data_IF_703113502202
#
_entry.id   IF_703113502202
#
_cell.length_a   1.000
_cell.length_b   1.000
_cell.length_c   1.000
_cell.angle_alpha   90.00
_cell.angle_beta   90.00
_cell.angle_gamma   90.00
#
_symmetry.space_group_name_H-M   'P 1'
#
loop_
_entity.id
_entity.type
_entity.pdbx_description
1 polymer ?
#
# COMPACT_ATOMS: atom_id res chain seq x y z
N UNK A 1 51.27 39.80 22.62
CA UNK A 1 51.90 38.54 23.99
C UNK A 1 50.13 38.13 24.38
N UNK A 2 49.38 37.26 23.67
CA UNK A 2 48.42 36.18 24.70
C UNK A 2 49.17 36.07 25.57
N UNK A 3 48.57 35.55 26.96
CA UNK A 3 49.22 34.78 28.31
C UNK A 3 48.68 33.53 28.03
N UNK A 4 50.00 32.90 28.02
CA UNK A 4 49.66 31.40 28.24
C UNK A 4 48.69 30.71 29.33
N UNK A 5 48.36 31.48 30.12
CA UNK A 5 47.16 31.15 31.15
C UNK A 5 45.90 30.68 30.19
N UNK A 6 45.63 31.86 29.53
CA UNK A 6 44.45 31.12 28.34
C UNK A 6 44.14 29.91 27.38
N UNK A 7 45.74 29.44 27.34
CA UNK A 7 46.03 28.55 26.23
C UNK A 7 45.68 27.26 27.17
N UNK A 8 46.36 27.15 28.25
CA UNK A 8 45.65 25.82 29.04
C UNK A 8 44.50 26.35 29.33
N UNK A 9 43.49 26.60 30.29
CA UNK A 9 42.25 26.66 30.25
C UNK A 9 41.15 26.30 29.58
N UNK A 10 41.73 26.20 27.56
CA UNK A 10 40.30 26.30 26.45
C UNK A 10 41.25 24.34 26.09
N UNK A 11 42.47 24.17 26.67
CA UNK A 11 43.09 22.85 26.68
C UNK A 11 42.22 21.91 27.48
N UNK A 12 41.94 22.35 28.76
CA UNK A 12 41.14 21.48 29.69
C UNK A 12 39.75 21.14 29.67
N UNK A 13 39.43 22.40 29.09
CA UNK A 13 37.51 22.60 29.14
C UNK A 13 37.56 21.47 27.77
N UNK A 14 38.20 21.37 26.53
CA UNK A 14 38.12 20.66 25.33
C UNK A 14 38.51 19.41 25.75
N UNK A 15 39.65 18.73 26.49
CA UNK A 15 39.43 17.61 26.91
C UNK A 15 38.39 17.15 28.28
N UNK A 16 38.28 17.84 28.97
CA UNK A 16 36.34 17.40 29.84
C UNK A 16 35.54 17.49 29.11
N UNK A 17 34.92 18.18 27.40
CA UNK A 17 34.28 17.98 26.51
C UNK A 17 34.25 16.38 26.08
N UNK A 18 35.51 16.51 25.32
CA UNK A 18 35.97 14.92 24.95
C UNK A 18 35.40 14.04 25.79
N UNK A 19 35.80 13.87 26.43
CA UNK A 19 35.69 13.21 27.98
C UNK A 19 34.29 12.66 28.20
N UNK A 20 33.31 13.77 28.20
CA UNK A 20 31.97 13.69 28.33
C UNK A 20 31.18 13.51 27.49
N UNK A 21 31.93 13.51 26.11
CA UNK A 21 31.01 12.76 24.61
C UNK A 21 31.34 11.61 24.60
N UNK A 22 33.11 11.38 24.86
CA UNK A 22 33.23 9.38 25.37
C UNK A 22 32.65 8.67 26.24
N UNK A 23 32.04 9.54 27.26
CA UNK A 23 31.22 9.07 28.81
C UNK A 23 30.18 8.74 28.05
N UNK A 24 29.64 9.61 27.12
CA UNK A 24 28.07 9.88 26.42
C UNK A 24 28.00 8.73 25.78
N UNK A 25 28.67 8.85 24.52
CA UNK A 25 28.70 7.58 23.74
C UNK A 25 29.19 6.24 24.23
N UNK A 26 30.18 6.08 25.06
CA UNK A 26 30.20 4.72 25.93
C UNK A 26 29.18 4.54 26.41
N UNK A 27 28.30 5.23 27.50
CA UNK A 27 26.73 5.06 28.19
C UNK A 27 25.90 4.86 26.84
N UNK A 28 25.88 5.32 25.70
CA UNK A 28 25.32 5.16 24.40
C UNK A 28 25.42 3.95 23.28
N UNK A 29 26.08 2.55 24.17
CA UNK A 29 26.06 1.26 24.37
C UNK A 29 24.68 0.91 24.51
N UNK A 30 23.70 1.30 24.11
CA UNK A 30 21.78 1.13 24.30
C UNK A 30 22.12 -0.31 24.81
N UNK A 31 21.62 -0.56 25.98
CA UNK A 31 21.23 -1.57 26.69
C UNK A 31 19.70 -1.99 26.10
N UNK A 32 19.33 -2.56 25.10
CA UNK A 32 17.96 -2.76 24.40
C UNK A 32 17.55 -3.67 26.02
N UNK A 33 17.78 -3.48 27.16
CA UNK A 33 17.18 -4.15 28.26
C UNK A 33 16.00 -3.35 28.84
N UNK A 34 14.79 -2.61 28.02
CA UNK A 34 13.31 -2.66 28.79
C UNK A 34 12.79 -3.39 28.04
N UNK A 35 12.47 -4.54 28.81
CA UNK A 35 11.34 -5.33 28.72
C UNK A 35 10.12 -4.75 28.96
N UNK A 36 9.53 -3.72 28.05
CA UNK A 36 8.27 -3.01 28.31
C UNK A 36 7.27 -4.27 27.97
N UNK A 37 6.27 -3.75 29.12
CA UNK A 37 4.94 -4.96 29.46
C UNK A 37 3.99 -4.48 28.55
N UNK A 38 4.94 -3.56 27.76
CA UNK A 38 2.83 -2.96 26.96
C UNK A 38 3.46 -3.28 25.71
N UNK A 39 2.72 -3.19 24.46
CA UNK A 39 2.69 -4.02 23.63
C UNK A 39 3.42 -3.06 22.57
N UNK A 40 4.41 -3.55 21.79
CA UNK A 40 4.43 -2.45 20.53
C UNK A 40 3.30 -1.84 19.43
N UNK A 41 3.69 -0.86 18.88
CA UNK A 41 2.94 -0.66 17.51
C UNK A 41 3.41 -2.10 16.95
N UNK A 42 1.92 -2.50 16.40
CA UNK A 42 2.33 -3.66 15.27
C UNK A 42 2.15 -3.17 13.79
N UNK A 43 1.80 -1.94 14.05
CA UNK A 43 1.70 -1.48 12.76
C UNK A 43 2.09 -1.03 11.70
N UNK A 44 3.06 -0.28 12.15
CA UNK A 44 4.64 -0.03 11.73
C UNK A 44 4.62 0.32 10.45
N UNK A 45 3.71 1.15 10.25
CA UNK A 45 2.88 2.04 8.28
C UNK A 45 4.44 2.61 8.22
N UNK A 46 4.44 2.59 6.95
CA UNK A 46 5.09 3.23 5.97
C UNK A 46 4.11 4.44 5.31
N UNK A 47 3.84 5.68 5.23
CA UNK A 47 2.49 6.17 5.28
C UNK A 47 3.01 6.72 3.23
N UNK A 48 3.99 6.65 3.11
CA UNK A 48 4.04 7.18 1.73
C UNK A 48 5.65 6.94 1.05
N UNK A 49 5.66 6.54 -0.15
CA UNK A 49 6.58 6.64 -0.93
C UNK A 49 6.73 6.98 -2.41
N UNK A 50 7.33 8.01 -2.73
CA UNK A 50 7.44 8.35 -4.65
C UNK A 50 8.79 7.86 -5.16
N UNK A 51 8.04 7.35 -6.37
CA UNK A 51 8.82 6.78 -7.54
C UNK A 51 9.14 7.86 -8.45
N UNK A 52 10.58 7.58 -8.66
CA UNK A 52 11.33 8.37 -9.76
C UNK A 52 10.77 7.99 -11.48
N UNK A 53 11.48 8.76 -12.01
CA UNK A 53 11.32 8.00 -13.74
C UNK A 53 11.97 6.99 -13.96
N UNK A 54 13.12 6.63 -13.25
CA UNK A 54 14.12 5.21 -13.67
C UNK A 54 13.08 4.27 -12.47
N UNK A 55 12.60 4.45 -11.44
CA UNK A 55 11.78 3.62 -11.06
C UNK A 55 10.50 2.94 -11.35
N UNK A 56 9.59 4.43 -11.88
CA UNK A 56 8.27 4.25 -13.09
C UNK A 56 8.73 4.41 -14.33
N UNK A 57 9.16 3.93 -15.53
CA UNK A 57 9.94 4.45 -16.75
C UNK A 57 8.62 4.32 -17.68
N UNK A 58 8.01 5.69 -17.60
CA UNK A 58 6.68 5.26 -19.12
C UNK A 58 7.34 6.16 -20.04
N UNK A 59 8.33 6.80 -20.19
CA UNK A 59 9.32 7.56 -21.20
C UNK A 59 9.95 6.55 -22.29
N UNK A 60 10.78 5.76 -21.47
CA UNK A 60 11.74 4.69 -21.78
C UNK A 60 10.79 3.47 -22.58
N UNK A 61 11.58 3.70 -24.16
CA UNK A 61 10.64 2.37 -25.19
C UNK A 61 11.08 1.61 -25.01
N UNK A 62 12.14 0.87 -24.32
CA UNK A 62 12.55 -0.22 -23.98
C UNK A 62 11.97 -0.62 -22.49
N UNK A 63 11.39 -0.07 -21.91
CA UNK A 63 10.99 -0.74 -20.32
C UNK A 63 9.60 -0.60 -20.76
N UNK A 64 9.20 -1.12 -19.91
CA UNK A 64 7.42 -1.56 -19.79
C UNK A 64 7.38 -1.55 -18.15
N UNK A 65 6.42 -1.08 -17.94
CA UNK A 65 5.91 -1.02 -15.87
C UNK A 65 4.59 -1.82 -16.36
N UNK A 66 4.58 -3.22 -15.32
CA UNK A 66 3.34 -3.93 -15.25
C UNK A 66 3.01 -4.00 -13.93
N UNK A 67 1.96 -3.68 -13.67
CA UNK A 67 1.09 -3.39 -12.62
C UNK A 67 0.15 -4.31 -12.31
N UNK A 68 0.30 -5.36 -11.24
CA UNK A 68 -0.67 -6.56 -10.87
C UNK A 68 -1.37 -6.36 -9.93
N UNK A 69 -2.65 -7.00 -10.09
CA UNK A 69 -4.06 -6.52 -8.75
C UNK A 69 -3.55 -7.89 -7.46
N UNK A 70 -4.60 -7.81 -6.92
CA UNK A 70 -4.11 -8.65 -5.67
C UNK A 70 -3.86 -10.20 -6.10
N UNK A 71 -3.02 -10.47 -5.70
CA UNK A 71 -2.19 -12.13 -5.85
C UNK A 71 -2.85 -12.87 -4.79
N UNK A 72 -3.16 -12.76 -3.48
CA UNK A 72 -3.68 -13.83 -2.03
C UNK A 72 -2.81 -15.06 -2.47
N UNK A 73 -1.69 -15.18 -2.61
CA UNK A 73 -0.53 -16.39 -2.06
C UNK A 73 -1.16 -17.16 -3.66
N UNK A 74 -1.85 -16.87 -4.69
CA UNK A 74 -2.24 -17.70 -6.35
C UNK A 74 -0.92 -17.66 -7.16
N UNK A 75 0.33 -18.43 -6.36
CA UNK A 75 1.52 -18.45 -7.32
C UNK A 75 1.40 -18.80 -8.28
N UNK A 76 0.64 -19.98 -9.28
CA UNK A 76 0.67 -20.49 -10.00
C UNK A 76 0.07 -19.77 -10.77
N UNK A 77 -0.79 -19.14 -10.97
CA UNK A 77 -1.75 -17.92 -11.41
C UNK A 77 -0.68 -16.62 -11.72
N UNK A 78 -0.23 -16.26 -10.74
CA UNK A 78 1.05 -15.07 -10.85
C UNK A 78 2.23 -15.75 -11.57
N UNK A 79 2.76 -16.63 -11.94
CA UNK A 79 3.58 -17.28 -12.76
C UNK A 79 2.99 -17.01 -14.35
N UNK A 80 2.13 -17.75 -14.15
CA UNK A 80 1.26 -17.98 -15.72
C UNK A 80 1.20 -16.08 -15.78
N UNK A 81 0.24 -15.45 -15.21
CA UNK A 81 -0.04 -13.81 -15.36
C UNK A 81 1.48 -13.23 -15.95
N UNK A 82 3.00 -13.55 -15.25
CA UNK A 82 4.16 -12.84 -15.63
C UNK A 82 4.66 -13.59 -16.94
N UNK A 83 3.91 -14.95 -17.47
CA UNK A 83 4.79 -15.50 -18.04
C UNK A 83 3.83 -15.06 -19.95
N UNK A 84 2.21 -14.78 -19.40
CA UNK A 84 1.33 -14.01 -20.32
C UNK A 84 1.72 -13.05 -20.81
N UNK A 85 2.67 -11.79 -20.30
CA UNK A 85 3.32 -10.59 -20.31
C UNK A 85 4.50 -10.36 -21.02
N UNK A 86 5.19 -11.56 -20.87
CA UNK A 86 6.80 -12.32 -21.18
C UNK A 86 7.16 -11.07 -19.88
N UNK A 87 7.12 -11.18 -19.01
CA UNK A 87 8.06 -10.33 -18.33
C UNK A 87 9.02 -10.57 -17.95
N UNK A 88 10.51 -9.58 -18.09
CA UNK A 88 12.01 -9.82 -17.90
C UNK A 88 12.04 -8.36 -17.21
N UNK A 89 12.77 -9.12 -15.68
CA UNK A 89 13.36 -8.09 -15.03
C UNK A 89 14.38 -6.91 -15.06
N UNK A 90 15.04 -7.32 -16.51
CA UNK A 90 16.21 -6.58 -16.95
C UNK A 90 15.99 -5.41 -18.20
N UNK A 91 14.00 -5.21 -18.23
CA UNK A 91 13.76 -4.08 -18.62
C UNK A 91 12.28 -3.69 -18.75
N UNK A 92 11.45 -4.69 -17.15
CA UNK A 92 10.24 -4.53 -16.41
C UNK A 92 10.46 -4.21 -15.49
N UNK A 93 9.34 -3.38 -15.13
CA UNK A 93 9.44 -2.94 -13.57
C UNK A 93 8.36 -3.31 -13.58
N UNK A 94 8.02 -4.45 -12.06
CA UNK A 94 6.80 -4.74 -12.07
C UNK A 94 6.64 -4.06 -10.68
N UNK A 95 4.99 -3.84 -10.59
CA UNK A 95 4.46 -2.95 -9.18
C UNK A 95 3.31 -4.01 -8.80
N UNK A 96 3.18 -3.90 -7.56
CA UNK A 96 1.49 -4.69 -6.90
C UNK A 96 1.06 -3.89 -6.38
N UNK A 97 -0.63 -3.92 -6.19
CA UNK A 97 -1.68 -2.85 -5.38
C UNK A 97 -1.51 -3.88 -4.04
N UNK A 98 -0.77 -4.63 -3.66
CA UNK A 98 -0.83 -5.22 -2.50
C UNK A 98 -1.81 -6.39 -2.40
N UNK A 99 -2.19 -7.10 -1.36
CA UNK A 99 -2.78 -8.39 -0.89
C UNK A 99 -1.39 -9.44 -1.67
N UNK A 100 -0.52 -9.28 -1.34
CA UNK A 100 0.56 -10.20 -1.44
C UNK A 100 0.05 -11.62 -1.48
N UNK A 101 -0.18 -12.25 -0.04
CA UNK A 101 -0.37 -13.00 0.75
C UNK A 101 -2.05 -13.04 1.51
N UNK A 102 -2.00 -14.60 2.22
CA UNK A 102 -3.60 -14.73 2.80
C UNK A 102 -4.70 -15.23 1.78
N UNK A 103 -5.48 -15.44 1.99
CA UNK A 103 -6.91 -16.48 1.58
C UNK A 103 -6.14 -17.60 0.93
N UNK A 104 -5.51 -17.69 -0.42
CA UNK A 104 -5.03 -18.51 -0.92
C UNK A 104 -4.13 -19.27 -0.42
N UNK A 105 -3.51 -20.64 -0.98
CA UNK A 105 -2.88 -21.79 -0.08
C UNK A 105 -1.77 -21.15 0.87
N UNK A 106 -1.00 -21.11 1.69
CA UNK A 106 -0.47 -21.16 2.56
C UNK A 106 0.91 -21.38 2.10
N UNK A 107 1.45 -22.27 1.27
CA UNK A 107 2.62 -22.76 0.49
C UNK A 107 2.32 -21.70 -0.74
N UNK A 108 1.42 -20.99 -1.39
CA UNK A 108 1.45 -20.00 -2.69
C UNK A 108 1.81 -18.85 -1.68
N UNK A 109 1.17 -18.59 -0.74
CA UNK A 109 1.68 -17.22 0.30
C UNK A 109 2.94 -17.19 0.44
N UNK A 110 3.88 -18.85 0.20
CA UNK A 110 5.32 -18.75 1.43
C UNK A 110 5.86 -18.05 -0.44
N UNK A 111 5.35 -18.60 -1.35
CA UNK A 111 6.38 -18.55 -2.94
C UNK A 111 6.02 -17.33 -3.18
N UNK A 112 5.32 -16.83 -2.95
CA UNK A 112 4.46 -15.42 -3.63
C UNK A 112 5.92 -14.06 -2.59
N UNK A 113 5.80 -14.47 -1.68
CA UNK A 113 6.61 -13.68 -0.59
C UNK A 113 7.73 -13.78 -0.65
N UNK A 114 8.55 -15.08 -1.18
CA UNK A 114 9.66 -15.35 -1.41
C UNK A 114 10.46 -14.45 -2.79
N UNK A 115 9.32 -14.75 -3.98
CA UNK A 115 9.50 -13.93 -5.32
C UNK A 115 9.36 -12.58 -4.27
N UNK A 116 8.77 -11.87 -4.76
CA UNK A 116 8.86 -10.47 -4.12
C UNK A 116 9.95 -10.06 -3.67
N UNK A 117 10.50 -10.58 -2.05
CA UNK A 117 11.22 -10.38 -1.17
C UNK A 117 12.43 -10.42 -2.42
N UNK A 118 12.87 -11.43 -2.69
CA UNK A 118 14.24 -11.89 -3.32
C UNK A 118 14.94 -10.52 -4.70
N UNK A 119 13.73 -10.48 -5.24
CA UNK A 119 13.23 -9.70 -6.42
C UNK A 119 13.02 -8.03 -5.90
N UNK A 120 12.73 -7.93 -4.55
CA UNK A 120 12.56 -6.27 -3.76
C UNK A 120 11.48 -5.77 -4.91
N UNK A 121 10.60 -6.69 -5.37
CA UNK A 121 9.42 -6.05 -5.91
C UNK A 121 8.44 -4.45 -5.55
N UNK A 122 8.67 -3.76 -6.06
CA UNK A 122 8.00 -2.55 -5.81
C UNK A 122 6.28 -2.86 -5.19
N UNK A 123 5.73 -2.10 -4.06
CA UNK A 123 4.46 -2.79 -3.99
C UNK A 123 3.89 -2.14 -2.95
N UNK A 124 2.70 -1.25 -2.93
CA UNK A 124 1.87 -1.14 -1.82
C UNK A 124 1.29 -1.89 -0.80
N UNK A 125 1.09 -1.92 0.44
CA UNK A 125 0.31 -2.98 2.05
C UNK A 125 -1.03 -2.84 0.84
N UNK A 126 -1.28 -4.13 1.30
CA UNK A 126 -2.67 -4.45 1.41
C UNK A 126 -3.39 -4.94 3.36
N UNK A 127 -4.49 -4.98 3.06
CA UNK A 127 -5.35 -4.89 4.26
C UNK A 127 -4.98 -6.68 4.95
N UNK A 128 -4.86 -7.36 4.00
CA UNK A 128 -4.24 -8.56 4.14
C UNK A 128 -2.95 -8.84 4.85
N UNK A 129 -2.17 -8.04 3.76
CA UNK A 129 -0.50 -7.99 4.03
C UNK A 129 -0.43 -7.25 5.80
N UNK A 130 -0.94 -6.27 5.91
CA UNK A 130 -1.03 -5.58 6.98
C UNK A 130 -1.25 -6.48 8.47
N UNK A 131 -1.97 -7.48 8.16
CA UNK A 131 -2.60 -8.52 9.21
C UNK A 131 -1.12 -9.31 9.68
N UNK A 132 -0.79 -10.00 8.41
CA UNK A 132 0.72 -10.66 8.43
C UNK A 132 1.70 -9.90 9.41
N UNK A 133 2.13 -8.48 8.59
CA UNK A 133 2.84 -7.82 9.29
C UNK A 133 2.59 -8.04 11.12
N UNK A 134 1.15 -7.74 11.35
CA UNK A 134 0.57 -7.39 13.00
C UNK A 134 0.90 -8.56 13.68
N UNK A 135 0.78 -9.40 12.80
CA UNK A 135 0.82 -10.62 13.51
C UNK A 135 2.33 -11.80 13.60
N UNK A 136 3.49 -10.91 12.91
CA UNK A 136 4.70 -11.64 12.97
C UNK A 136 5.32 -10.18 14.26
N UNK A 137 5.00 -9.01 14.00
CA UNK A 137 5.25 -8.33 15.16
C UNK A 137 4.89 -8.87 16.69
N UNK A 138 3.48 -9.06 16.75
CA UNK A 138 2.70 -9.58 18.09
C UNK A 138 3.93 -11.15 17.76
N UNK A 139 4.39 -12.17 17.43
CA UNK A 139 5.24 -13.41 17.50
C UNK A 139 6.38 -12.74 18.14
N UNK A 140 7.40 -11.69 17.45
CA UNK A 140 8.49 -11.15 17.73
C UNK A 140 8.30 -10.96 19.58
N UNK A 141 7.44 -10.20 19.67
CA UNK A 141 7.25 -9.73 21.24
C UNK A 141 6.96 -10.76 22.09
N UNK A 142 5.87 -12.30 21.73
CA UNK A 142 5.52 -12.90 22.64
C UNK A 142 7.01 -13.46 22.67
N UNK A 143 7.88 -13.80 21.82
CA UNK A 143 9.05 -14.20 22.13
C UNK A 143 10.38 -13.67 23.13
N UNK A 144 9.89 -12.61 22.82
CA UNK A 144 11.12 -11.89 23.96
C UNK A 144 10.40 -11.62 25.32
N UNK A 145 9.32 -11.82 25.64
CA UNK A 145 8.66 -11.77 27.02
C UNK A 145 9.21 -13.54 27.88
N UNK A 146 9.22 -13.31 28.82
CA UNK A 146 10.02 -14.09 30.09
C UNK A 146 8.76 -15.28 30.00
N UNK A 147 9.27 -16.71 29.20
CA UNK A 147 8.07 -18.20 29.39
C UNK A 147 6.98 -17.72 28.09
N UNK A 148 7.52 -16.41 27.14
CA UNK A 148 5.86 -16.51 25.61
C UNK A 148 6.69 -17.17 24.85
N UNK A 149 7.49 -18.16 24.50
CA UNK A 149 7.65 -18.99 23.87
C UNK A 149 7.50 -20.32 24.41
N UNK A 150 7.87 -20.38 25.76
CA UNK A 150 6.90 -21.91 26.35
C UNK A 150 5.89 -22.09 26.10
N UNK A 151 5.10 -21.16 26.59
CA UNK A 151 3.48 -20.83 26.52
C UNK A 151 2.96 -21.17 24.58
N UNK A 152 3.85 -20.37 23.81
CA UNK A 152 3.37 -20.47 22.36
C UNK A 152 3.76 -22.00 21.81
N UNK A 153 5.15 -22.67 22.37
CA UNK A 153 5.24 -24.22 22.07
C UNK A 153 3.93 -24.75 22.91
N UNK A 154 3.40 -24.72 23.95
CA UNK A 154 2.30 -25.82 24.49
C UNK A 154 0.80 -25.59 24.13
N UNK A 155 0.78 -24.29 23.38
CA UNK A 155 -0.26 -23.96 22.66
C UNK A 155 -0.74 -24.63 21.03
N UNK A 156 0.66 -24.49 20.73
CA UNK A 156 0.87 -24.90 19.31
C UNK A 156 0.66 -26.23 19.23
N UNK A 157 1.39 -26.85 19.97
CA UNK A 157 1.31 -28.80 20.66
C UNK A 157 -0.17 -29.55 20.39
N UNK A 158 -0.70 -28.40 21.40
CA UNK A 158 -2.07 -28.74 21.67
C UNK A 158 -2.76 -28.73 20.41
N UNK A 159 -2.45 -27.35 19.83
CA UNK A 159 -3.92 -27.56 18.77
C UNK A 159 -3.42 -28.90 17.84
N UNK A 160 -2.10 -28.49 17.10
CA UNK A 160 -1.59 -30.18 16.66
C UNK A 160 -2.52 -31.29 17.01
N UNK A 161 -2.46 -31.78 17.79
CA UNK A 161 -2.60 -32.92 18.61
C UNK A 161 -4.58 -32.90 18.44
N UNK A 162 -4.69 -31.57 18.45
CA UNK A 162 -6.48 -31.46 18.10
C UNK A 162 -6.75 -31.56 16.76
N UNK A 163 -5.99 -31.11 15.88
CA UNK A 163 -5.93 -31.26 14.44
C UNK A 163 -6.17 -32.85 13.89
N UNK A 164 -5.20 -33.55 14.59
CA UNK A 164 -5.26 -34.97 14.63
C UNK A 164 -6.20 -35.88 14.90
N UNK A 165 -6.72 -35.15 15.87
CA UNK A 165 -8.30 -35.55 16.20
C UNK A 165 -9.83 -35.07 15.66
N UNK A 166 -9.32 -34.56 14.69
CA UNK A 166 -10.41 -33.60 13.62
C UNK A 166 -10.90 -32.99 13.84
N UNK A 167 -10.29 -31.86 14.32
CA UNK A 167 -10.82 -30.38 15.02
C UNK A 167 -9.88 -29.42 13.44
N UNK A 168 -11.06 -28.50 12.98
CA UNK A 168 -11.48 -28.20 12.06
C UNK A 168 -11.25 -26.62 12.33
N UNK A 169 -11.94 -26.09 13.12
CA UNK A 169 -12.04 -24.77 13.22
C UNK A 169 -11.07 -24.10 14.54
N UNK A 170 -10.64 -23.56 14.08
CA UNK A 170 -9.30 -22.94 14.85
C UNK A 170 -9.83 -21.64 15.97
N UNK A 171 -11.17 -20.90 15.29
CA UNK A 171 -11.58 -20.18 15.99
C UNK A 171 -12.39 -20.52 17.19
N UNK A 172 -13.29 -21.27 17.15
CA UNK A 172 -13.99 -22.15 18.06
C UNK A 172 -12.93 -23.00 19.09
N UNK A 173 -11.79 -23.41 18.75
CA UNK A 173 -10.93 -23.54 19.25
C UNK A 173 -10.18 -23.01 20.29
N UNK A 174 -9.59 -21.97 19.97
CA UNK A 174 -9.27 -21.09 20.56
C UNK A 174 -10.10 -20.21 21.59
N UNK A 175 -11.33 -20.31 21.21
CA UNK A 175 -12.28 -19.61 22.54
C UNK A 175 -12.27 -20.31 23.27
N UNK A 176 -12.38 -21.89 23.28
CA UNK A 176 -12.73 -22.80 24.45
C UNK A 176 -11.27 -22.51 24.73
N UNK A 177 -10.41 -22.64 24.74
CA UNK A 177 -8.77 -22.43 25.37
C UNK A 177 -8.96 -21.22 25.98
N UNK A 178 -8.92 -20.04 26.06
CA UNK A 178 -9.34 -19.09 26.61
C UNK A 178 -9.97 -19.21 27.61
N UNK A 179 -11.38 -20.08 27.18
CA UNK A 179 -12.67 -20.33 28.74
C UNK A 179 -11.84 -20.78 29.37
N UNK A 180 -10.83 -21.72 29.41
CA UNK A 180 -10.65 -23.18 29.92
C UNK A 180 -9.23 -23.14 30.50
N UNK A 181 -8.37 -22.21 29.60
CA UNK A 181 -7.19 -22.53 30.41
C UNK A 181 -6.87 -21.32 31.20
N UNK A 182 -6.91 -21.53 32.71
CA UNK A 182 -6.93 -20.66 33.13
C UNK A 182 -5.42 -20.03 33.64
N UNK A 183 -4.79 -21.20 33.78
CA UNK A 183 -3.48 -20.97 34.02
C UNK A 183 -2.72 -20.35 33.11
N UNK A 184 -2.67 -19.96 32.17
CA UNK A 184 -2.46 -19.18 31.12
C UNK A 184 -3.12 -17.87 30.67
N UNK A 185 -4.07 -17.23 31.31
CA UNK A 185 -4.72 -15.97 31.67
C UNK A 185 -3.90 -15.41 30.82
N UNK A 186 -3.12 -14.86 31.54
CA UNK A 186 -2.10 -13.46 30.84
C UNK A 186 -1.50 -14.20 29.57
N UNK A 187 -1.71 -15.01 28.83
CA UNK A 187 -0.84 -14.90 27.68
C UNK A 187 -2.56 -14.70 26.95
N UNK A 188 -3.38 -15.60 27.05
CA UNK A 188 -4.36 -15.17 25.94
C UNK A 188 -5.32 -13.80 26.01
N UNK A 189 -5.01 -13.10 27.36
CA UNK A 189 -5.24 -11.60 27.08
C UNK A 189 -4.54 -10.88 26.31
N UNK A 190 -3.32 -11.42 25.89
CA UNK A 190 -2.51 -10.85 25.35
C UNK A 190 -2.52 -10.72 23.12
N UNK A 191 -3.12 -12.06 23.25
CA UNK A 191 -4.01 -11.88 21.48
C UNK A 191 -4.84 -10.62 21.51
N UNK A 192 -4.63 -9.64 20.50
CA UNK A 192 -5.74 -8.85 20.07
C UNK A 192 -6.87 -8.85 19.83
N UNK A 193 -7.90 -7.92 20.12
CA UNK A 193 -9.26 -8.76 19.91
C UNK A 193 -9.48 -8.60 18.68
N UNK A 194 -10.42 -9.62 18.34
CA UNK A 194 -10.82 -9.87 16.67
C UNK A 194 -9.42 -10.74 16.17
N UNK A 195 -8.23 -10.78 16.38
CA UNK A 195 -7.26 -11.91 16.05
C UNK A 195 -7.16 -13.10 16.24
N UNK A 196 -7.40 -14.32 15.32
CA UNK A 196 -7.21 -15.59 15.31
C UNK A 196 -5.37 -16.10 15.56
N UNK A 197 -5.54 -16.43 16.25
CA UNK A 197 -4.15 -17.31 16.56
C UNK A 197 -4.37 -18.57 15.83
N UNK A 198 -3.39 -19.16 15.23
CA UNK A 198 -3.16 -20.35 14.00
C UNK A 198 -3.98 -20.20 12.90
N UNK A 199 -4.97 -19.10 12.98
CA UNK A 199 -5.58 -18.49 11.30
C UNK A 199 -4.59 -18.52 10.03
N UNK A 200 -5.00 -18.17 8.65
CA UNK A 200 -4.27 -17.87 8.04
C UNK A 200 -3.10 -16.99 8.03
N UNK A 201 -3.65 -15.72 8.14
CA UNK A 201 -2.27 -15.13 8.89
C UNK A 201 -1.31 -14.95 10.24
N UNK A 202 -1.37 -15.32 10.61
CA UNK A 202 -1.01 -16.29 11.88
C UNK A 202 0.39 -17.59 11.27
N UNK A 203 -0.32 -18.21 10.48
CA UNK A 203 1.19 -19.10 9.62
C UNK A 203 1.90 -18.66 8.70
N UNK A 204 1.21 -17.86 8.45
CA UNK A 204 2.12 -16.78 6.93
C UNK A 204 3.45 -16.37 8.00
N UNK A 205 2.58 -15.20 8.67
CA UNK A 205 3.47 -14.46 9.83
C UNK A 205 4.66 -15.34 10.63
N UNK A 206 4.06 -16.96 11.03
CA UNK A 206 5.21 -17.82 11.58
C UNK A 206 6.01 -18.23 10.64
N UNK A 207 5.65 -18.52 9.30
CA UNK A 207 6.40 -18.68 8.29
C UNK A 207 7.74 -18.08 7.79
N UNK A 208 7.40 -16.96 7.97
CA UNK A 208 8.00 -16.03 7.31
C UNK A 208 9.44 -15.89 7.71
N UNK A 209 10.48 -15.59 6.65
CA UNK A 209 11.89 -15.59 7.03
C UNK A 209 11.96 -13.98 7.51
N UNK A 210 12.90 -13.41 8.31
CA UNK A 210 13.56 -11.91 8.70
C UNK A 210 13.28 -11.11 7.30
N UNK A 211 14.04 -11.93 5.97
CA UNK A 211 14.43 -11.22 5.07
C UNK A 211 12.91 -10.78 4.64
N UNK A 212 11.78 -11.47 4.47
CA UNK A 212 10.41 -11.26 3.72
C UNK A 212 10.06 -10.50 4.57
N UNK A 213 9.98 -10.63 6.12
CA UNK A 213 9.56 -9.23 6.89
C UNK A 213 10.16 -8.31 6.95
N UNK A 214 11.40 -7.91 6.83
CA UNK A 214 11.76 -6.47 6.41
C UNK A 214 11.19 -6.20 5.22
N UNK A 215 11.23 -6.93 4.14
CA UNK A 215 10.66 -6.65 2.29
C UNK A 215 9.36 -6.39 3.14
N UNK A 216 8.20 -6.83 4.21
CA UNK A 216 7.05 -6.46 3.97
C UNK A 216 6.71 -5.25 5.11
N UNK A 217 7.75 -4.95 5.88
CA UNK A 217 7.37 -3.61 6.58
C UNK A 217 8.06 -2.19 5.99
N UNK A 218 8.54 -2.77 4.78
CA UNK A 218 9.06 -1.30 4.17
C UNK A 218 8.23 -0.95 2.62
N UNK A 219 7.51 -2.24 2.38
CA UNK A 219 6.09 -1.31 1.79
C UNK A 219 5.05 -0.21 2.18
N UNK A 220 5.03 1.03 1.39
CA UNK A 220 4.23 1.37 1.78
C UNK A 220 2.93 1.32 1.80
N UNK A 221 1.72 1.92 2.23
CA UNK A 221 0.82 2.13 1.87
C UNK A 221 0.13 2.76 0.62
N UNK A 222 1.03 3.75 0.40
CA UNK A 222 0.42 4.92 -1.12
C UNK A 222 1.86 4.91 -1.60
N UNK A 223 1.76 4.90 -3.12
CA UNK A 223 2.69 5.38 -3.85
C UNK A 223 2.73 6.93 -4.64
N UNK A 224 3.16 7.87 -4.67
CA UNK A 224 3.09 8.92 -5.55
C UNK A 224 3.75 8.61 -7.02
N UNK A 225 3.60 8.80 -7.66
CA UNK A 225 4.32 8.76 -9.68
C UNK A 225 4.07 10.21 -9.87
N UNK A 226 5.18 10.95 -9.39
CA UNK A 226 4.67 12.30 -9.56
C UNK A 226 4.87 13.16 -10.78
N UNK A 227 5.40 12.34 -11.95
CA UNK A 227 5.74 12.69 -13.22
C UNK A 227 4.77 11.93 -14.13
N UNK A 228 4.27 10.75 -13.91
CA UNK A 228 2.89 10.00 -13.99
C UNK A 228 1.79 10.26 -13.71
N UNK A 229 1.83 11.60 -12.65
CA UNK A 229 0.57 12.22 -12.14
C UNK A 229 -0.26 11.01 -12.14
N UNK A 230 -0.16 10.08 -10.93
CA UNK A 230 -0.87 8.63 -11.14
C UNK A 230 -0.19 8.70 -8.98
N UNK A 231 -1.29 8.06 -8.57
CA UNK A 231 -1.07 7.01 -7.28
C UNK A 231 -1.24 5.54 -7.26
N UNK A 232 -0.98 4.96 -6.53
CA UNK A 232 -1.22 3.72 -6.29
C UNK A 232 -1.43 3.14 -5.01
N UNK A 233 -2.23 2.75 -4.78
CA UNK A 233 -2.97 2.46 -3.31
C UNK A 233 -3.79 1.50 -3.14
N UNK A 234 -3.98 0.25 -2.16
CA UNK A 234 -4.47 -0.56 -2.44
C UNK A 234 -6.15 -0.32 -2.48
N UNK A 235 -6.42 -0.25 -1.21
CA UNK A 235 -8.34 -0.40 -1.53
C UNK A 235 -8.31 1.46 -2.04
N UNK A 236 -7.53 2.65 -2.21
CA UNK A 236 -8.06 4.20 -3.14
C UNK A 236 -7.48 4.97 -2.02
N UNK A 237 -7.65 6.50 -2.46
CA UNK A 237 -7.80 7.19 -2.03
C UNK A 237 -9.26 8.40 -2.34
N UNK A 238 -9.21 9.40 -1.85
CA UNK A 238 -10.17 10.72 -2.52
C UNK A 238 -9.43 11.96 -2.81
N UNK A 239 -10.74 12.11 -3.72
CA UNK A 239 -9.74 13.08 -4.36
C UNK A 239 -10.48 14.60 -3.56
N UNK A 240 -11.23 14.71 -2.68
CA UNK A 240 -12.05 15.76 -1.87
C UNK A 240 -12.65 15.15 -0.92
N UNK A 241 -12.44 15.82 0.31
CA UNK A 241 -13.02 15.34 1.82
C UNK A 241 -14.41 15.34 1.59
N UNK A 242 -15.62 13.81 1.51
CA UNK A 242 -16.55 13.96 1.49
C UNK A 242 -17.46 14.78 2.59
N UNK A 243 -16.56 15.89 3.76
CA UNK A 243 -17.60 16.50 4.85
C UNK A 243 -17.82 18.08 3.98
N UNK A 244 -16.82 18.43 2.37
CA UNK A 244 -17.45 19.70 1.90
C UNK A 244 -17.93 19.33 0.57
N UNK A 245 -18.40 20.59 0.28
CA UNK A 245 -18.49 20.60 -0.95
C UNK A 245 -17.25 21.09 -2.01
N UNK A 246 -17.88 20.12 -3.00
CA UNK A 246 -16.45 20.52 -3.93
C UNK A 246 -15.94 21.90 -4.24
N UNK A 247 -16.95 22.43 -3.93
CA UNK A 247 -16.21 23.97 -4.42
C UNK A 247 -15.64 24.80 -3.03
N UNK A 248 -16.13 23.97 -2.24
CA UNK A 248 -14.94 24.99 -1.09
C UNK A 248 -13.77 24.98 -0.86
N UNK A 249 -13.60 26.43 -0.02
CA UNK A 249 -12.05 26.54 -0.31
C UNK A 249 -11.27 25.37 0.78
N UNK A 250 -11.87 25.05 1.31
CA UNK A 250 -10.94 23.68 2.21
C UNK A 250 -10.55 22.06 0.97
N UNK A 251 -11.29 22.54 -0.02
CA UNK A 251 -10.83 21.24 -0.94
C UNK A 251 -9.73 21.57 -1.96
N UNK A 252 -8.90 20.62 -2.15
CA UNK A 252 -7.58 20.83 -2.72
C UNK A 252 -7.40 21.25 -4.02
N UNK A 253 -8.96 20.70 -4.87
CA UNK A 253 -9.03 20.89 -5.89
C UNK A 253 -10.11 22.12 -6.14
N UNK A 254 -10.00 22.75 -5.26
CA UNK A 254 -10.83 23.83 -5.57
C UNK A 254 -10.27 25.28 -5.45
N UNK A 255 -9.35 25.31 -5.78
CA UNK A 255 -8.11 26.27 -5.87
C UNK A 255 -6.83 26.12 -5.96
N UNK A 256 -6.00 27.21 -6.84
CA UNK A 256 -4.42 26.75 -7.15
C UNK A 256 -3.65 26.50 -5.93
N UNK A 257 -2.82 25.56 -6.02
CA UNK A 257 -1.83 25.73 -4.65
C UNK A 257 -1.16 27.22 -4.16
N UNK A 258 -1.33 27.46 -3.29
CA UNK A 258 -0.43 29.14 -2.57
C UNK A 258 1.48 28.34 -2.43
N UNK A 259 1.74 29.78 -2.70
CA UNK A 259 3.19 29.57 -3.07
C UNK A 259 4.01 30.84 -2.00
N UNK A 260 4.12 30.64 -0.79
CA UNK A 260 4.42 31.30 0.48
C UNK A 260 5.29 32.07 0.32
N UNK A 261 6.80 32.02 -0.75
CA UNK A 261 7.72 32.72 -0.96
C UNK A 261 8.44 32.60 -2.10
N UNK A 262 8.46 34.92 -3.06
CA UNK A 262 8.97 34.96 -3.57
C UNK A 262 8.70 34.88 -5.68
N UNK A 263 7.84 35.69 -6.13
CA UNK A 263 8.53 36.61 -6.71
C UNK A 263 9.72 35.51 -7.99
N UNK A 264 9.16 34.73 -8.58
CA UNK A 264 9.93 34.26 -9.68
C UNK A 264 9.06 33.74 -10.96
N UNK A 265 8.56 33.73 -11.93
CA UNK A 265 8.23 32.86 -13.14
C UNK A 265 7.25 31.84 -13.16
N UNK A 266 6.54 32.71 -14.47
CA UNK A 266 4.96 32.32 -15.25
C UNK A 266 4.93 30.39 -14.40
N UNK A 267 4.10 30.46 -13.72
CA UNK A 267 3.43 29.28 -13.26
C UNK A 267 3.82 27.89 -13.85
N UNK A 268 4.83 27.05 -13.34
CA UNK A 268 5.53 25.99 -13.94
C UNK A 268 4.00 24.74 -13.71
N UNK A 269 3.48 24.67 -14.57
CA UNK A 269 1.95 24.20 -14.53
C UNK A 269 2.20 22.20 -13.88
N UNK A 270 3.57 22.03 -14.56
CA UNK A 270 4.12 20.61 -13.27
C UNK A 270 3.92 20.62 -11.80
N UNK A 271 4.73 21.82 -11.34
CA UNK A 271 5.29 22.40 -10.51
C UNK A 271 3.72 22.19 -9.60
N UNK A 272 2.85 22.93 -10.10
CA UNK A 272 2.08 23.12 -9.44
C UNK A 272 0.66 21.99 -9.31
N UNK A 273 0.80 21.66 -10.17
CA UNK A 273 -0.07 19.78 -10.52
C UNK A 273 0.85 18.98 -9.08
N UNK A 274 1.91 19.05 -9.30
CA UNK A 274 2.61 18.21 -8.05
C UNK A 274 2.60 18.82 -6.73
N UNK A 275 2.38 20.26 -6.57
CA UNK A 275 1.68 20.71 -5.28
C UNK A 275 -0.04 19.90 -5.22
N UNK A 276 -0.42 20.53 -6.06
CA UNK A 276 -1.95 19.73 -5.85
C UNK A 276 -2.19 18.68 -4.93
N UNK A 277 -1.48 17.29 -6.15
CA UNK A 277 -0.96 15.98 -6.03
C UNK A 277 -1.30 15.62 -4.79
N UNK A 278 0.37 16.60 -3.89
CA UNK A 278 0.52 16.57 -2.59
C UNK A 278 -0.81 16.73 -1.59
N UNK A 279 -1.33 18.05 -2.13
CA UNK A 279 -2.56 18.35 -1.21
C UNK A 279 -3.42 17.22 -1.25
N UNK A 280 -3.78 16.41 -2.15
CA UNK A 280 -5.08 15.50 -2.47
C UNK A 280 -4.44 14.37 -1.33
N UNK A 281 -3.25 13.91 -1.35
CA UNK A 281 -2.44 13.23 -0.41
C UNK A 281 -2.60 13.63 1.35
N UNK A 282 -2.42 15.14 2.17
CA UNK A 282 -2.47 15.42 2.78
C UNK A 282 -3.11 16.27 3.16
N UNK A 283 -3.74 17.16 2.39
CA UNK A 283 -4.77 18.03 3.25
C UNK A 283 -6.39 16.92 3.45
N UNK A 284 -6.56 15.85 2.64
CA UNK A 284 -7.83 15.15 2.92
C UNK A 284 -7.53 14.33 4.24
N UNK A 285 -8.20 14.26 5.55
CA UNK A 285 -7.91 13.53 6.40
C UNK A 285 -8.21 12.13 6.04
N UNK A 286 -8.85 11.70 5.82
CA UNK A 286 -9.26 10.04 5.24
C UNK A 286 -8.29 9.52 4.60
N UNK A 287 -7.27 10.63 3.79
CA UNK A 287 -5.92 10.25 3.06
C UNK A 287 -5.09 9.66 4.00
N UNK A 288 -5.10 9.78 5.18
CA UNK A 288 -3.92 10.09 5.99
C UNK A 288 -4.48 8.77 7.12
N UNK A 289 -4.79 7.90 6.88
CA UNK A 289 -5.84 7.40 7.90
C UNK A 289 -5.26 5.75 7.52
N UNK A 290 -4.23 5.19 7.68
CA UNK A 290 -3.88 3.65 6.82
C UNK A 290 -5.40 2.75 6.81
N UNK A 291 -5.87 2.74 7.58
CA UNK A 291 -6.90 1.93 7.48
C UNK A 291 -8.13 2.13 6.53
N UNK A 292 -8.46 3.14 6.28
CA UNK A 292 -9.01 3.64 5.15
C UNK A 292 -8.35 3.73 4.02
N UNK A 293 -7.04 3.90 3.38
CA UNK A 293 -6.52 3.36 2.36
C UNK A 293 -6.51 1.90 2.22
N UNK A 294 -6.55 0.96 2.99
CA UNK A 294 -6.21 -0.31 2.73
C UNK A 294 -7.70 -1.10 3.00
N UNK A 295 -9.09 -0.40 3.45
CA UNK A 295 -9.77 -0.98 3.37
C UNK A 295 -11.61 -0.16 3.05
N UNK A 296 -11.11 1.00 1.85
CA UNK A 296 -12.34 1.86 1.61
C UNK A 296 -12.65 0.78 0.73
N UNK A 297 -14.23 1.10 0.59
CA UNK A 297 -15.03 0.61 -0.66
C UNK A 297 -16.18 1.84 -1.48
N UNK A 298 -16.55 2.21 -0.33
CA UNK A 298 -17.10 3.84 -0.60
C UNK A 298 -17.50 4.97 0.74
N UNK A 299 -18.35 5.53 0.45
CA UNK A 299 -18.28 6.22 1.46
C UNK A 299 -20.09 6.60 1.70
N UNK A 300 -20.62 6.74 3.01
CA UNK A 300 -22.34 6.95 3.12
C UNK A 300 -23.06 8.05 2.96
N UNK A 301 -23.70 7.93 3.09
CA UNK A 301 -24.70 9.58 2.73
C UNK A 301 -24.45 10.71 4.19
N UNK A 302 -24.05 9.69 5.24
CA UNK A 302 -23.62 10.89 6.12
C UNK A 302 -21.98 11.26 6.20
N UNK A 303 -21.35 10.96 5.34
CA UNK A 303 -20.30 11.55 4.75
C UNK A 303 -18.80 10.41 5.34
N UNK A 304 -19.48 9.39 5.97
CA UNK A 304 -18.59 8.03 6.56
C UNK A 304 -17.63 7.25 5.51
N UNK A 305 -16.63 7.10 5.94
CA UNK A 305 -15.93 5.82 4.82
C UNK A 305 -16.21 4.43 5.11
N UNK A 306 -16.79 3.89 4.09
CA UNK A 306 -17.15 2.57 4.81
C UNK A 306 -16.17 1.24 3.96
N UNK A 307 -16.01 0.20 4.85
CA UNK A 307 -15.14 -1.06 4.29
C UNK A 307 -16.32 -2.09 3.74
N UNK A 308 -17.82 -1.99 3.80
CA UNK A 308 -19.16 -2.50 3.30
C UNK A 308 -19.41 -2.17 1.78
N UNK A 309 -20.20 -2.79 1.13
CA UNK A 309 -20.88 -2.93 -0.13
C UNK A 309 -21.68 -1.88 -0.07
N UNK A 310 -21.53 -0.57 0.52
CA UNK A 310 -22.84 0.09 0.93
C UNK A 310 -22.52 1.32 0.56
N UNK A 311 -23.44 2.49 0.66
CA UNK A 311 -23.12 3.96 0.22
C UNK A 311 -22.65 3.99 -1.52
N UNK A 312 -21.93 5.34 -1.69
CA UNK A 312 -21.00 5.47 -2.92
C UNK A 312 -19.98 4.86 -3.06
N UNK A 313 -19.54 4.52 -4.18
CA UNK A 313 -19.09 3.66 -4.44
C UNK A 313 -17.20 4.93 -4.47
N UNK A 314 -16.02 4.83 -3.90
CA UNK A 314 -15.23 5.95 -3.58
C UNK A 314 -14.61 6.27 -5.32
N UNK A 315 -14.18 5.04 -5.94
CA UNK A 315 -13.78 5.36 -7.69
C UNK A 315 -14.72 5.83 -8.38
N UNK A 316 -16.23 5.40 -8.05
CA UNK A 316 -17.10 6.80 -9.03
C UNK A 316 -16.64 8.51 -8.34
N UNK A 317 -16.82 8.92 -7.22
CA UNK A 317 -16.25 9.95 -6.48
C UNK A 317 -15.24 10.18 -6.96
N UNK A 318 -14.49 9.31 -6.95
CA UNK A 318 -13.17 10.42 -8.05
C UNK A 318 -13.38 10.59 -9.08
N UNK A 319 -14.04 9.85 -9.82
CA UNK A 319 -14.27 10.07 -11.41
C UNK A 319 -14.72 11.19 -11.68
N UNK A 320 -15.82 11.49 -10.58
CA UNK A 320 -16.61 12.68 -10.82
C UNK A 320 -16.58 13.68 -10.12
N UNK A 321 -15.07 14.26 -9.58
CA UNK A 321 -13.94 15.15 -8.92
C UNK A 321 -13.22 15.94 -10.42
N UNK A 322 -12.33 14.28 -10.98
CA UNK A 322 -11.48 14.59 -11.87
C UNK A 322 -12.17 14.84 -12.75
N UNK A 323 -13.31 14.65 -13.20
CA UNK A 323 -14.08 15.29 -14.64
C UNK A 323 -14.50 16.74 -14.68
N UNK A 324 -14.11 17.04 -13.19
CA UNK A 324 -14.78 18.57 -12.85
C UNK A 324 -13.22 19.37 -13.37
N UNK A 325 -11.82 18.95 -13.44
CA UNK A 325 -10.72 19.74 -13.54
C UNK A 325 -11.08 20.11 -14.98
N UNK A 326 -10.16 21.37 -14.97
CA UNK A 326 -10.10 22.06 -15.91
C UNK A 326 -8.64 22.71 -16.54
N UNK A 327 -7.95 22.21 -16.01
CA UNK A 327 -6.73 23.01 -15.64
C UNK A 327 -6.74 24.37 -14.72
N UNK A 328 -5.38 24.78 -14.56
CA UNK A 328 -5.07 26.20 -13.37
C UNK A 328 -5.89 27.52 -14.28
N UNK A 329 -5.76 27.43 -15.34
CA UNK A 329 -5.82 28.82 -16.41
C UNK A 329 -7.61 28.53 -17.14
N UNK A 330 -8.03 27.81 -16.39
CA UNK A 330 -9.25 27.47 -17.12
C UNK A 330 -10.89 28.51 -16.42
N UNK A 331 -11.46 29.08 -17.21
CA UNK A 331 -12.60 30.25 -17.07
C UNK A 331 -13.57 29.30 -17.02
N UNK A 332 -13.62 28.24 -17.37
CA UNK A 332 -15.26 27.42 -17.52
C UNK A 332 -15.99 27.32 -16.41
N UNK A 333 -17.01 28.23 -16.66
CA UNK A 333 -18.17 28.13 -15.11
C UNK A 333 -18.47 26.27 -15.12
N UNK A 334 -18.25 26.31 -13.78
CA UNK A 334 -18.35 24.92 -12.96
C UNK A 334 -17.21 24.15 -12.93
N UNK A 335 -15.96 24.39 -13.57
CA UNK A 335 -15.31 23.10 -13.62
C UNK A 335 -13.96 23.95 -11.85
N UNK A 336 -13.51 23.17 -11.56
CA UNK A 336 -12.35 23.44 -10.94
C UNK A 336 -11.00 23.78 -11.32
N UNK A 337 -10.06 24.75 -10.87
CA UNK A 337 -8.98 24.79 -11.18
C UNK A 337 -8.05 23.84 -10.62
N UNK A 338 -7.96 22.53 -11.63
CA UNK A 338 -6.80 21.64 -11.22
C UNK A 338 -6.70 20.85 -12.73
N UNK A 339 -5.77 19.85 -12.31
CA UNK A 339 -5.60 18.72 -13.45
C UNK A 339 -6.03 17.44 -12.55
N UNK A 340 -6.48 16.66 -13.50
CA UNK A 340 -6.97 15.18 -13.16
C UNK A 340 -5.54 14.69 -13.10
N UNK A 341 -5.81 13.54 -12.21
CA UNK A 341 -4.67 12.34 -11.97
C UNK A 341 -5.48 10.93 -11.54
N UNK A 342 -4.43 9.50 -12.41
CA UNK A 342 -4.70 8.62 -12.07
C UNK A 342 -4.57 7.98 -10.58
N UNK A 343 -5.55 6.89 -10.12
CA UNK A 343 -5.58 5.96 -9.68
C UNK A 343 -5.47 4.60 -9.73
N UNK A 344 -4.65 3.66 -9.02
CA UNK A 344 -4.37 2.52 -9.22
C UNK A 344 -4.39 1.44 -8.33
N UNK A 345 -5.47 0.68 -8.35
CA UNK A 345 -6.07 0.20 -7.08
C UNK A 345 -6.24 -1.51 -6.74
N UNK A 346 -6.80 -2.33 -6.52
CA UNK A 346 -6.80 -3.68 -6.07
C UNK A 346 -8.27 -3.87 -5.16
N UNK A 347 -8.46 -4.63 -3.76
CA UNK A 347 -9.00 -4.54 -2.57
C UNK A 347 -10.60 -5.04 -2.98
N UNK A 348 -11.11 -4.60 -3.78
CA UNK A 348 -12.73 -4.61 -4.56
C UNK A 348 -13.33 -5.85 -5.38
N UNK A 349 -12.32 -7.25 -5.56
CA UNK A 349 -12.72 -8.19 -5.55
C UNK A 349 -14.51 -8.43 -6.26
N UNK A 350 -15.45 -8.04 -5.10
CA UNK A 350 -16.52 -8.07 -5.32
C UNK A 350 -17.36 -7.36 -6.71
N UNK A 351 -16.53 -6.12 -7.11
CA UNK A 351 -16.59 -5.49 -8.59
C UNK A 351 -15.81 -5.70 -9.75
N UNK A 352 -15.43 -7.12 -9.23
CA UNK A 352 -14.44 -7.67 -10.53
C UNK A 352 -13.11 -6.37 -11.01
N UNK A 353 -12.89 -6.42 -12.36
CA UNK A 353 -11.80 -5.70 -13.16
C UNK A 353 -12.96 -4.22 -13.28
N UNK A 354 -12.50 -3.08 -12.50
CA UNK A 354 -13.02 -1.82 -12.56
C UNK A 354 -12.15 -0.74 -13.37
N UNK A 355 -12.37 -0.64 -14.54
CA UNK A 355 -11.77 0.42 -15.64
C UNK A 355 -12.51 1.54 -16.14
N UNK A 356 -12.09 3.02 -15.07
CA UNK A 356 -12.27 4.15 -15.47
C UNK A 356 -11.58 4.93 -16.16
N UNK A 357 -11.70 6.09 -16.57
CA UNK A 357 -10.77 7.01 -17.08
C UNK A 357 -9.52 7.13 -16.31
N UNK A 358 -10.07 7.85 -14.78
CA UNK A 358 -9.08 8.41 -13.62
C UNK A 358 -8.66 7.63 -12.59
N UNK A 359 -9.64 6.16 -12.77
CA UNK A 359 -9.38 4.67 -11.87
C UNK A 359 -9.46 3.61 -12.06
N UNK A 360 -8.30 2.57 -12.25
CA UNK A 360 -8.46 1.51 -12.37
C UNK A 360 -7.57 0.71 -11.43
N UNK A 361 -8.98 -0.31 -11.06
CA UNK A 361 -8.87 -1.44 -9.99
C UNK A 361 -8.25 -2.99 -11.21
N UNK A 362 -7.71 -3.24 -10.03
CA UNK A 362 -7.05 -4.36 -10.73
C UNK A 362 -7.20 -5.60 -9.81
N UNK A 363 -8.03 -5.84 -8.89
CA UNK A 363 -8.66 -6.51 -8.39
C UNK A 363 -10.13 -7.64 -9.19
N UNK A 364 -9.79 -8.67 -9.62
CA UNK A 364 -10.30 -9.14 -11.04
C UNK A 364 -11.03 -10.55 -10.25
N UNK A 365 -10.45 -10.60 -8.60
CA UNK A 365 -10.74 -11.41 -7.28
C UNK A 365 -10.10 -13.12 -7.74
N UNK A 366 -9.15 -13.19 -8.12
CA UNK A 366 -8.29 -14.45 -8.66
C UNK A 366 -8.84 -15.84 -7.43
N UNK A 367 -8.66 -15.62 -5.71
CA UNK A 367 -8.68 -16.50 -5.36
C UNK A 367 -10.09 -16.95 -4.82
N UNK A 368 -10.79 -16.52 -5.71
CA UNK A 368 -12.37 -16.57 -5.89
C UNK A 368 -12.59 -17.54 -7.23
N UNK A 369 -11.69 -18.03 -7.90
CA UNK A 369 -11.75 -18.69 -9.06
C UNK A 369 -12.45 -18.11 -9.93
N UNK A 370 -11.85 -16.94 -10.28
CA UNK A 370 -12.25 -15.45 -11.21
C UNK A 370 -10.78 -15.10 -12.39
N UNK A 371 -9.90 -14.28 -11.90
CA UNK A 371 -8.72 -13.79 -13.00
C UNK A 371 -7.97 -13.26 -11.75
N UNK A 372 -6.74 -13.25 -12.38
CA UNK A 372 -5.86 -12.60 -12.39
C UNK A 372 -5.10 -11.18 -13.11
N UNK A 373 -5.21 -10.39 -12.94
CA UNK A 373 -5.32 -9.40 -13.73
C UNK A 373 -4.02 -8.10 -13.97
N UNK A 374 -3.32 -7.70 -15.21
CA UNK A 374 -2.30 -6.93 -14.83
C UNK A 374 -2.83 -5.92 -16.29
N UNK A 375 -2.32 -4.47 -15.48
CA UNK A 375 -1.54 -3.48 -16.45
C UNK A 375 -0.58 -3.19 -16.74
N UNK A 376 0.11 -3.04 -18.09
CA UNK A 376 1.05 -2.92 -18.76
C UNK A 376 1.01 -1.81 -19.13
N UNK A 377 2.21 -0.68 -19.11
CA UNK A 377 2.28 0.52 -19.71
C UNK A 377 4.01 1.08 -20.17
N UNK A 378 3.57 1.83 -21.05
CA UNK A 378 5.15 2.41 -21.36
C UNK A 378 5.83 0.84 -22.43
N UNK A 379 6.84 1.26 -23.06
CA UNK A 379 7.46 0.27 -24.12
C UNK A 379 6.89 0.68 -25.30
N UNK A 380 7.40 0.03 -26.13
CA UNK A 380 6.99 -0.11 -27.85
C UNK A 380 5.57 0.34 -28.23
N UNK A 381 5.19 -0.36 -27.52
CA UNK A 381 3.31 0.18 -27.86
C UNK A 381 2.63 1.40 -27.46
N UNK A 382 3.53 2.36 -26.75
CA UNK A 382 3.27 3.87 -26.02
C UNK A 382 3.15 4.66 -27.44
N UNK A 383 4.57 4.21 -28.67
CA UNK A 383 4.74 4.81 -29.29
C UNK A 383 3.22 4.74 -30.76
N UNK A 384 2.84 3.52 -30.88
CA UNK A 384 1.59 2.89 -31.80
C UNK A 384 0.62 3.69 -32.08
N UNK A 385 0.26 5.11 -31.20
CA UNK A 385 -0.80 5.30 -31.31
C UNK A 385 -1.14 7.11 -31.98
N UNK A 386 -1.35 7.04 -33.54
CA UNK A 386 -1.69 7.67 -33.79
C UNK A 386 -2.45 9.07 -33.06
N UNK A 387 -2.08 10.19 -33.11
CA UNK A 387 -2.54 11.51 -31.90
C UNK A 387 -4.19 11.70 -32.40
N UNK A 388 -5.08 10.60 -33.64
CA UNK A 388 -6.40 11.59 -33.97
C UNK A 388 -6.89 10.25 -34.39
N UNK A 389 -7.34 9.11 -33.09
CA UNK A 389 -8.25 8.26 -32.52
C UNK A 389 -9.38 9.50 -31.49
N UNK A 390 -10.19 10.20 -32.55
CA UNK A 390 -10.90 10.78 -31.36
C UNK A 390 -12.04 9.27 -30.64
N UNK A 391 -12.72 10.60 -29.84
CA UNK A 391 -13.09 10.01 -28.24
C UNK A 391 -14.01 8.61 -28.70
N UNK A 392 -13.51 7.46 -28.89
CA UNK A 392 -14.11 6.22 -28.97
C UNK A 392 -13.97 5.49 -27.93
N UNK A 393 -15.11 5.84 -27.26
CA UNK A 393 -14.62 4.66 -26.11
C UNK A 393 -14.60 5.64 -24.59
N UNK A 394 -15.37 6.14 -24.06
CA UNK A 394 -15.27 6.47 -22.37
C UNK A 394 -15.74 5.69 -21.81
N UNK A 395 -16.34 4.02 -22.16
CA UNK A 395 -17.03 3.23 -21.64
C UNK A 395 -16.80 2.48 -20.52
N UNK A 396 -17.32 1.79 -19.35
CA UNK A 396 -16.53 1.07 -18.84
C UNK A 396 -16.05 -0.41 -19.38
N UNK A 397 -14.55 -1.18 -19.12
CA UNK A 397 -14.84 -2.09 -19.90
C UNK A 397 -15.05 -2.97 -18.75
N UNK A 398 -16.07 -3.53 -18.39
CA UNK A 398 -16.87 -4.72 -17.79
C UNK A 398 -17.30 -5.76 -18.81
N UNK A 399 -16.94 -7.09 -18.49
CA UNK A 399 -17.45 -7.79 -18.42
C UNK A 399 -16.88 -8.78 -18.17
N UNK A 400 -17.91 -9.39 -17.00
CA UNK A 400 -17.81 -10.66 -15.98
C UNK A 400 -17.65 -11.74 -16.27
N UNK A 401 -17.73 -11.94 -17.97
CA UNK A 401 -17.36 -12.79 -18.09
C UNK A 401 -15.76 -13.10 -19.21
N UNK A 402 -14.90 -12.19 -18.98
CA UNK A 402 -13.76 -11.87 -19.42
C UNK A 402 -13.25 -11.72 -20.68
N UNK A 403 -14.03 -11.45 -21.52
CA UNK A 403 -13.78 -10.71 -23.18
C UNK A 403 -13.59 -8.89 -22.68
N UNK A 404 -12.68 -8.89 -23.08
CA UNK A 404 -11.49 -7.45 -23.03
C UNK A 404 -12.38 -6.63 -23.82
N UNK A 405 -13.42 -5.98 -23.82
CA UNK A 405 -13.76 -4.79 -24.90
C UNK A 405 -13.24 -3.81 -25.65
N UNK A 406 -12.76 -3.43 -24.84
CA UNK A 406 -11.21 -2.55 -25.26
C UNK A 406 -9.88 -2.85 -23.87
N UNK A 407 -9.07 -3.17 -24.92
CA UNK A 407 -7.42 -3.51 -24.21
C UNK A 407 -6.53 -2.26 -24.25
N UNK A 408 -7.36 -1.46 -23.99
CA UNK A 408 -6.44 -0.16 -23.98
C UNK A 408 -7.02 0.76 -23.31
N UNK A 409 -7.21 0.53 -21.82
CA UNK A 409 -7.13 1.90 -21.16
C UNK A 409 -6.46 3.09 -21.21
N UNK A 410 -7.21 4.36 -21.14
CA UNK A 410 -6.68 5.72 -20.65
C UNK A 410 -5.75 5.56 -19.48
N UNK A 411 -4.25 6.06 -19.61
CA UNK A 411 -3.72 6.11 -18.10
C UNK A 411 -2.94 7.36 -18.29
N UNK A 412 -3.28 8.38 -16.87
CA UNK A 412 -2.20 9.97 -17.17
C UNK A 412 -3.20 10.49 -17.86
N UNK A 413 -2.21 11.62 -18.67
CA UNK A 413 -2.80 12.28 -19.59
C UNK A 413 -3.21 12.25 -21.01
N UNK A 414 -2.17 11.38 -21.24
CA UNK A 414 -2.38 11.02 -23.00
C UNK A 414 -1.69 9.44 -22.97
N UNK A 415 -0.86 8.84 -22.20
CA UNK A 415 -0.53 7.81 -21.65
C UNK A 415 -1.75 6.44 -22.19
N UNK A 416 -1.53 5.27 -22.13
CA UNK A 416 -2.33 4.41 -22.57
C UNK A 416 -1.55 3.29 -22.04
N UNK A 417 -2.55 2.17 -21.22
CA UNK A 417 -2.07 0.92 -20.75
C UNK A 417 -2.46 -0.21 -21.56
N UNK A 418 -2.43 -1.29 -21.13
CA UNK A 418 -2.61 -2.80 -22.03
C UNK A 418 -2.98 -3.83 -20.96
N UNK A 419 -4.28 -4.49 -20.40
CA UNK A 419 -4.89 -5.23 -20.08
C UNK A 419 -4.40 -6.66 -20.50
N UNK A 420 -3.78 -7.56 -19.21
CA UNK A 420 -3.26 -8.87 -19.42
C UNK A 420 -4.40 -9.46 -18.26
N UNK A 421 -5.23 -10.85 -18.79
CA UNK A 421 -5.16 -11.13 -17.17
C UNK A 421 -5.01 -13.13 -17.80
N UNK A 422 -5.45 -13.82 -16.85
CA UNK A 422 -5.33 -15.18 -16.60
C UNK A 422 -6.29 -15.65 -15.84
N UNK A 423 -6.82 -16.75 -16.02
CA UNK A 423 -7.73 -17.55 -15.20
C UNK A 423 -6.84 -18.04 -14.07
N UNK A 424 -7.89 -18.18 -12.83
CA UNK A 424 -7.89 -18.95 -12.00
C UNK A 424 -9.33 -19.53 -12.10
#
# INVERSE_FOLDING_TARGET
>A
MQSPRLVLTYSALSALIIYLLFVWASRGSMNWSLSSHRPPDFSLYVSLESLSVEQFPLDDIDKRVIIVGDIHGMFEEFQELLAKVSYNPSSDVLVSVGDIVAKGPHSGSMKVLEFMAYHNITAVRGNHDQKVIEWRTWLEWIHSLPGGSNWLFEVQDKWEKAQERGADDVEEWVEEQVRHDKKHSKWWKKIPEEWQLFGDHYRIAEGMTKEQYSYMIQRPVRIHVPHAHTFIAHAGILASDPNYKRKDKRQPLSHIPILYEAETRKEDTSFLRRLQELAILNEIPQNLIPWVTLNMRGVLDDHTVTRKKNGTPWAQLYKKDMKHCAGFDSKKKGSLPCHPSTVVYGHAASRGLDINRWTIGLDSGCVYNQRMTALVLGGKFAQQLPGTIEDEYDGEAIDIDGNILSSRPKFGDSGRGKIYSVPC
#
